data_IF_102981733102
#
_entry.id   IF_102981733102
#
_cell.length_a   1.000
_cell.length_b   1.000
_cell.length_c   1.000
_cell.angle_alpha   90.00
_cell.angle_beta   90.00
_cell.angle_gamma   90.00
#
_symmetry.space_group_name_H-M   'P 1'
#
loop_
_entity.id
_entity.type
_entity.pdbx_description
1 polymer ?
#
# COMPACT_ATOMS: atom_id res chain seq x y z
N UNK A 1 -0.98 11.05 -0.77
CA UNK A 1 -1.01 12.63 -0.61
C UNK A 1 -0.40 13.42 -2.45
N UNK A 2 0.47 12.92 -2.53
CA UNK A 2 1.28 13.44 -4.15
C UNK A 2 0.47 12.48 -5.04
N UNK A 3 0.10 11.61 -4.87
CA UNK A 3 -0.82 10.55 -5.60
C UNK A 3 -2.01 11.87 -5.97
N UNK A 4 -3.02 12.24 -4.70
CA UNK A 4 -4.02 12.51 -4.93
C UNK A 4 -3.74 14.12 -5.71
N UNK A 5 -2.82 14.91 -5.22
CA UNK A 5 -2.56 16.33 -6.27
C UNK A 5 -2.46 16.20 -7.55
N UNK A 6 -1.55 15.25 -8.09
CA UNK A 6 -1.57 15.34 -9.24
C UNK A 6 -2.84 14.43 -10.09
N UNK A 7 -3.72 14.07 -9.38
CA UNK A 7 -5.24 13.80 -9.79
C UNK A 7 -5.99 14.73 -10.11
N UNK A 8 -5.81 15.68 -8.84
CA UNK A 8 -6.43 16.93 -8.69
C UNK A 8 -6.06 17.79 -9.76
N UNK A 9 -4.61 18.06 -10.00
CA UNK A 9 -4.33 18.93 -11.29
C UNK A 9 -5.04 18.63 -12.24
N UNK A 10 -4.33 17.79 -12.67
CA UNK A 10 -5.04 16.74 -13.78
C UNK A 10 -6.29 16.82 -14.04
N UNK A 11 -7.04 16.64 -13.17
CA UNK A 11 -9.05 17.02 -13.27
C UNK A 11 -9.30 18.40 -13.54
N UNK A 12 -8.65 19.53 -12.57
CA UNK A 12 -8.71 20.88 -12.74
C UNK A 12 -8.25 21.29 -14.01
N UNK A 13 -7.68 20.61 -14.85
CA UNK A 13 -7.46 20.93 -16.13
C UNK A 13 -8.33 20.52 -17.41
N UNK A 14 -8.76 19.15 -17.14
CA UNK A 14 -9.56 19.02 -17.92
C UNK A 14 -11.14 18.99 -17.54
N UNK A 15 -11.31 19.94 -16.67
CA UNK A 15 -12.84 20.41 -16.05
C UNK A 15 -12.66 21.76 -15.26
N UNK A 16 -12.43 22.65 -15.94
CA UNK A 16 -12.19 24.10 -15.66
C UNK A 16 -13.53 24.86 -14.45
N UNK A 17 -14.77 23.60 -14.86
CA UNK A 17 -16.29 24.17 -14.35
C UNK A 17 -16.16 23.42 -13.14
N UNK A 18 -15.67 22.93 -12.53
CA UNK A 18 -15.82 21.95 -11.04
C UNK A 18 -14.77 23.25 -10.22
N UNK A 19 -15.32 22.77 -9.17
CA UNK A 19 -15.16 23.69 -7.52
C UNK A 19 -14.31 22.59 -7.37
N UNK A 20 -13.63 23.07 -5.70
CA UNK A 20 -12.69 22.07 -5.24
C UNK A 20 -12.94 21.31 -4.42
N UNK A 21 -14.24 21.49 -4.58
CA UNK A 21 -14.89 20.34 -3.43
C UNK A 21 -14.83 18.87 -4.55
N UNK A 22 -15.63 19.28 -5.59
CA UNK A 22 -16.24 18.55 -6.41
C UNK A 22 -14.69 17.70 -7.58
N UNK A 23 -13.53 18.38 -7.42
CA UNK A 23 -12.00 18.14 -7.61
C UNK A 23 -11.77 17.21 -6.57
N UNK A 24 -11.61 17.19 -5.20
CA UNK A 24 -10.96 16.88 -4.61
C UNK A 24 -11.75 15.14 -4.05
N UNK A 25 -13.12 15.70 -4.02
CA UNK A 25 -13.78 13.90 -3.85
C UNK A 25 -13.82 13.13 -5.07
N UNK A 26 -13.78 13.63 -6.43
CA UNK A 26 -13.51 12.66 -7.60
C UNK A 26 -11.83 12.39 -7.73
N UNK A 27 -11.07 12.56 -7.54
CA UNK A 27 -9.47 12.46 -7.13
C UNK A 27 -9.57 11.74 -5.88
N UNK A 28 -10.00 11.62 -5.06
CA UNK A 28 -10.40 11.04 -3.40
C UNK A 28 -10.90 9.39 -3.89
N UNK A 29 -11.96 9.63 -4.64
CA UNK A 29 -12.74 8.91 -5.48
C UNK A 29 -11.47 7.58 -6.21
N UNK A 30 -10.86 7.96 -7.04
CA UNK A 30 -9.90 7.76 -8.46
C UNK A 30 -8.57 7.01 -7.06
N UNK A 31 -8.10 7.68 -6.31
CA UNK A 31 -7.31 7.32 -5.64
C UNK A 31 -7.59 5.82 -4.26
N UNK A 32 -8.92 5.90 -4.26
CA UNK A 32 -9.89 4.60 -3.49
C UNK A 32 -9.77 3.45 -4.51
N UNK A 33 -9.74 3.46 -6.07
CA UNK A 33 -10.09 2.72 -6.63
C UNK A 33 -8.85 2.33 -7.25
N UNK A 34 -7.71 3.03 -7.28
CA UNK A 34 -6.26 2.08 -7.21
C UNK A 34 -6.08 1.33 -6.05
N UNK A 35 -5.91 1.65 -4.95
CA UNK A 35 -5.89 1.49 -3.94
C UNK A 35 -6.66 -0.31 -3.99
N UNK A 36 -7.88 0.04 -3.96
CA UNK A 36 -8.66 -1.53 -4.47
C UNK A 36 -8.29 -2.36 -5.65
N UNK A 37 -7.63 -1.84 -6.31
CA UNK A 37 -7.42 -2.44 -7.54
C UNK A 37 -6.10 -3.00 -7.22
N UNK A 38 -5.02 -2.35 -6.73
CA UNK A 38 -3.88 -3.22 -6.34
C UNK A 38 -4.17 -4.32 -5.31
N UNK A 39 -5.01 -3.43 -4.19
CA UNK A 39 -5.57 -4.85 -3.28
C UNK A 39 -5.76 -6.16 -4.20
N UNK A 40 -6.99 -6.11 -4.81
CA UNK A 40 -7.31 -7.34 -5.10
C UNK A 40 -6.76 -7.66 -6.22
N UNK A 41 -6.36 -7.20 -7.20
CA UNK A 41 -5.51 -7.57 -8.24
C UNK A 41 -4.08 -8.09 -7.97
N UNK A 42 -3.33 -7.37 -7.07
CA UNK A 42 -1.67 -7.49 -6.96
C UNK A 42 -1.65 -8.65 -5.99
N UNK A 43 -2.18 -7.79 -4.57
CA UNK A 43 -1.80 -8.22 -2.95
C UNK A 43 -2.33 -9.63 -2.63
N UNK A 44 -3.72 -9.30 -2.76
CA UNK A 44 -4.90 -10.57 -2.10
C UNK A 44 -4.36 -11.81 -2.76
N UNK A 45 -3.54 -12.26 -4.38
CA UNK A 45 -3.45 -13.46 -4.72
C UNK A 45 -1.85 -13.88 -4.16
N UNK A 46 -1.17 -12.84 -4.26
CA UNK A 46 0.32 -13.54 -3.46
C UNK A 46 0.03 -13.42 -1.66
N UNK A 47 -0.92 -13.22 -0.98
CA UNK A 47 -1.85 -13.82 0.37
C UNK A 47 -2.10 -15.12 0.10
N UNK A 48 -2.89 -15.16 -0.37
CA UNK A 48 -3.98 -15.81 -0.20
C UNK A 48 -3.95 -17.07 -1.31
N UNK A 49 -3.11 -16.60 -2.51
CA UNK A 49 -3.34 -17.72 -3.29
C UNK A 49 -4.51 -18.07 -4.54
N UNK A 50 -4.29 -18.47 -5.79
CA UNK A 50 -5.35 -18.42 -6.62
C UNK A 50 -6.54 -19.14 -6.33
N UNK A 51 -6.03 -20.42 -5.68
CA UNK A 51 -7.52 -20.94 -5.32
C UNK A 51 -8.92 -20.54 -4.44
N UNK A 52 -7.87 -19.80 -3.34
CA UNK A 52 -8.81 -19.17 -2.53
C UNK A 52 -9.16 -17.55 -3.33
N UNK A 53 -8.72 -17.30 -4.09
CA UNK A 53 -9.02 -16.10 -5.27
C UNK A 53 -10.41 -16.78 -6.04
N UNK A 54 -10.45 -17.82 -6.52
CA UNK A 54 -11.61 -18.56 -7.16
C UNK A 54 -12.58 -18.68 -6.61
N UNK A 55 -12.47 -19.12 -5.43
CA UNK A 55 -13.20 -19.75 -4.13
C UNK A 55 -13.90 -18.71 -3.79
N UNK A 56 -13.30 -17.56 -3.55
CA UNK A 56 -14.84 -16.54 -3.21
C UNK A 56 -14.74 -15.48 -4.17
N UNK A 57 -14.60 -15.48 -5.12
CA UNK A 57 -14.82 -15.00 -6.42
C UNK A 57 -14.02 -13.11 -6.02
N UNK A 58 -13.39 -13.47 -5.70
CA UNK A 58 -12.36 -11.89 -5.38
C UNK A 58 -11.66 -11.08 -6.88
N UNK A 59 -11.97 -12.38 -8.00
CA UNK A 59 -11.18 -11.33 -9.09
C UNK A 59 -11.85 -10.03 -9.55
N UNK A 60 -10.84 -9.50 -9.94
CA UNK A 60 -10.87 -8.21 -11.25
C UNK A 60 -11.92 -8.51 -12.19
N UNK A 61 -12.97 -7.82 -12.65
CA UNK A 61 -13.15 -7.84 -14.26
C UNK A 61 -12.42 -7.75 -15.33
N UNK A 62 -12.07 -8.17 -15.82
CA UNK A 62 -11.37 -7.19 -17.30
C UNK A 62 -11.86 -6.19 -17.90
N UNK A 63 -13.18 -5.74 -17.73
CA UNK A 63 -14.06 -5.56 -18.25
C UNK A 63 -14.81 -4.75 -17.84
N UNK A 64 -15.29 -3.50 -17.80
CA UNK A 64 -17.17 -3.40 -17.56
C UNK A 64 -16.89 -3.02 -15.91
N UNK A 65 -18.53 -3.05 -15.46
CA UNK A 65 -18.10 -2.56 -13.80
C UNK A 65 -19.09 -4.09 -13.14
N UNK A 66 -18.44 -4.13 -11.72
CA UNK A 66 -18.75 -5.31 -10.99
C UNK A 66 -20.38 -4.80 -10.56
N UNK A 67 -21.06 -5.75 -10.82
CA UNK A 67 -22.58 -5.67 -10.28
C UNK A 67 -23.32 -6.30 -9.06
N UNK A 68 -22.45 -7.13 -8.54
CA UNK A 68 -23.24 -7.74 -7.74
C UNK A 68 -22.71 -7.11 -6.55
N UNK A 69 -23.06 -5.70 -6.54
CA UNK A 69 -22.99 -4.98 -4.85
C UNK A 69 -24.18 -5.73 -3.78
N UNK A 70 -23.88 -6.29 -2.70
CA UNK A 70 -25.06 -6.39 -2.04
C UNK A 70 -25.62 -5.33 -0.76
N UNK A 71 -26.51 -4.60 -0.60
CA UNK A 71 -27.01 -4.00 0.50
C UNK A 71 -26.77 -4.34 1.79
N UNK A 72 -27.33 -5.96 1.51
CA UNK A 72 -27.12 -6.63 3.22
C UNK A 72 -25.88 -7.06 3.61
N UNK A 73 -24.99 -6.73 2.93
CA UNK A 73 -23.55 -7.60 3.45
C UNK A 73 -23.32 -6.43 4.46
N UNK A 74 -22.70 -7.06 5.81
CA UNK A 74 -21.91 -6.65 6.41
C UNK A 74 -20.49 -6.34 6.38
N UNK A 75 -20.23 -4.79 6.19
CA UNK A 75 -18.54 -4.53 5.75
C UNK A 75 -17.80 -4.65 6.90
N UNK A 76 -18.34 -4.98 8.01
CA UNK A 76 -17.75 -4.55 9.43
C UNK A 76 -16.57 -5.78 9.36
N UNK A 77 -15.53 -5.37 9.71
CA UNK A 77 -14.11 -5.47 10.30
C UNK A 77 -14.31 -6.75 11.45
N UNK A 78 -14.23 -8.10 11.06
CA UNK A 78 -14.57 -9.14 12.55
C UNK A 78 -12.77 -8.53 13.20
N UNK A 79 -13.39 -8.82 14.95
CA UNK A 79 -12.09 -8.92 15.69
C UNK A 79 -10.69 -9.86 15.35
N UNK A 80 -11.30 -10.94 15.33
CA UNK A 80 -9.84 -12.25 14.67
C UNK A 80 -9.22 -11.58 13.59
N UNK A 81 -9.37 -10.94 12.45
CA UNK A 81 -8.77 -10.14 11.63
C UNK A 81 -8.28 -9.09 12.14
N UNK A 82 -9.10 -8.06 12.98
CA UNK A 82 -7.89 -6.84 13.03
C UNK A 82 -6.96 -7.28 14.39
N UNK A 83 -7.34 -8.17 15.14
CA UNK A 83 -6.50 -8.41 16.53
C UNK A 83 -5.16 -9.93 16.36
N UNK A 84 -5.59 -10.31 15.42
CA UNK A 84 -4.74 -11.48 15.04
C UNK A 84 -4.49 -11.80 13.71
N UNK A 85 -5.31 -11.95 13.00
CA UNK A 85 -5.22 -12.42 11.63
C UNK A 85 -4.00 -11.67 10.52
N UNK A 86 -4.70 -10.66 10.40
CA UNK A 86 -3.77 -9.49 9.49
C UNK A 86 -2.74 -9.12 10.07
N UNK A 87 -2.29 -9.36 11.29
CA UNK A 87 -1.07 -9.28 12.25
C UNK A 87 0.05 -10.02 11.24
N UNK A 88 -0.20 -10.99 10.12
CA UNK A 88 1.04 -12.38 9.53
C UNK A 88 1.91 -10.92 8.91
N UNK A 89 1.92 -9.69 8.43
CA UNK A 89 2.95 -8.62 8.18
C UNK A 89 4.32 -8.57 9.23
N UNK A 90 3.96 -8.92 10.26
CA UNK A 90 4.62 -8.68 11.43
C UNK A 90 6.26 -9.91 10.86
N UNK A 91 5.71 -10.57 11.06
CA UNK A 91 6.77 -11.94 10.37
C UNK A 91 7.64 -11.85 9.54
N UNK A 92 7.05 -10.55 8.71
CA UNK A 92 7.53 -10.64 7.03
C UNK A 92 8.77 -8.99 7.65
N UNK A 93 8.72 -8.13 8.18
CA UNK A 93 9.42 -7.34 8.06
C UNK A 93 10.73 -7.67 8.35
N UNK A 94 11.95 -6.83 7.85
CA UNK A 94 13.00 -6.90 7.85
C UNK A 94 13.67 -6.05 9.05
N UNK A 95 14.55 -6.27 9.61
CA UNK A 95 15.50 -6.04 10.98
C UNK A 95 15.91 -4.01 10.30
N UNK A 96 15.74 -3.98 9.03
CA UNK A 96 16.75 -2.85 8.28
C UNK A 96 16.22 -2.51 7.06
N UNK A 97 16.09 -1.03 6.52
CA UNK A 97 15.53 -1.01 5.27
C UNK A 97 16.31 -0.52 4.35
N UNK A 98 16.70 -1.08 3.34
CA UNK A 98 18.23 -0.53 3.10
C UNK A 98 17.95 0.71 1.50
N UNK A 99 19.10 1.88 1.94
CA UNK A 99 18.76 3.04 1.14
C UNK A 99 19.65 2.86 -0.03
N UNK A 100 18.72 3.63 -1.29
CA UNK A 100 19.64 3.24 -2.90
C UNK A 100 19.66 4.40 -2.93
N UNK A 101 20.58 4.52 -4.03
CA UNK A 101 20.64 5.85 -4.46
C UNK A 101 19.54 5.95 -6.27
N UNK A 102 19.46 6.85 -6.88
CA UNK A 102 18.90 7.08 -8.45
C UNK A 102 19.71 5.53 -9.36
N UNK A 103 20.90 5.27 -8.71
CA UNK A 103 21.34 4.17 -9.61
C UNK A 103 20.93 2.98 -9.28
N UNK A 104 20.25 3.26 -7.76
CA UNK A 104 20.11 1.84 -7.37
C UNK A 104 21.37 0.85 -6.35
N UNK A 105 22.53 1.78 -6.59
CA UNK A 105 23.69 1.73 -5.51
C UNK A 105 22.96 1.80 -4.08
N UNK A 106 23.69 0.60 -3.68
CA UNK A 106 23.80 0.95 -1.84
C UNK A 106 23.94 2.21 -1.20
N UNK A 107 23.38 2.74 -0.21
CA UNK A 107 23.29 4.16 0.59
C UNK A 107 22.92 3.63 1.99
N UNK A 108 25.14 3.73 2.36
CA UNK A 108 24.97 3.52 4.02
C UNK A 108 25.05 4.79 4.87
N UNK A 109 24.68 4.53 6.08
CA UNK A 109 24.05 2.92 6.97
C UNK A 109 22.72 3.00 6.50
N UNK A 110 22.21 1.39 6.28
CA UNK A 110 20.81 1.37 6.11
C UNK A 110 20.06 1.91 7.37
N UNK A 111 18.33 2.12 7.14
CA UNK A 111 17.43 2.57 8.12
C UNK A 111 17.50 1.64 9.28
N UNK A 112 17.72 1.48 10.34
CA UNK A 112 17.01 0.46 11.30
C UNK A 112 16.02 0.55 11.70
N UNK A 113 14.83 -0.40 11.95
CA UNK A 113 13.34 -0.67 12.46
C UNK A 113 13.27 0.21 13.93
N UNK A 114 14.25 0.27 14.46
CA UNK A 114 14.34 0.40 16.02
C UNK A 114 14.67 1.89 15.93
N UNK A 115 15.22 2.42 14.70
CA UNK A 115 15.66 4.38 14.79
C UNK A 115 14.61 5.02 14.30
N UNK A 116 13.57 4.04 13.28
CA UNK A 116 12.23 4.80 12.25
C UNK A 116 11.18 4.81 13.38
N UNK A 117 10.76 4.28 14.23
CA UNK A 117 9.56 4.81 15.02
C UNK A 117 9.46 5.44 15.87
N UNK A 118 8.57 6.26 15.59
CA UNK A 118 7.60 7.57 15.49
C UNK A 118 8.93 8.37 15.91
N UNK A 119 9.61 8.70 14.42
CA UNK A 119 11.01 9.64 13.83
C UNK A 119 10.96 10.08 12.78
N UNK A 120 9.53 10.66 12.54
CA UNK A 120 9.20 11.79 11.47
C UNK A 120 10.29 12.73 10.72
N UNK A 121 11.51 12.93 11.43
CA UNK A 121 12.85 14.08 11.55
C UNK A 121 13.83 12.99 10.42
N UNK A 122 13.74 11.94 10.35
CA UNK A 122 14.47 10.96 9.18
C UNK A 122 14.05 11.46 8.18
N UNK A 123 12.55 10.99 7.87
CA UNK A 123 11.97 11.04 6.51
C UNK A 123 11.49 12.33 6.09
N UNK A 124 12.42 13.24 7.07
CA UNK A 124 12.55 14.74 6.51
C UNK A 124 13.99 15.35 5.56
N UNK A 125 14.59 14.17 6.11
CA UNK A 125 16.42 14.35 5.21
C UNK A 125 16.01 14.25 3.91
N UNK A 126 16.76 15.01 2.68
CA UNK A 126 16.39 15.19 1.46
C UNK A 126 17.28 13.98 1.03
N UNK A 127 16.04 13.35 -0.30
CA UNK A 127 16.53 11.97 -1.03
C UNK A 127 15.97 11.05 0.04
N UNK A 128 15.79 10.93 1.20
CA UNK A 128 15.06 9.65 2.56
C UNK A 128 14.10 9.17 1.54
N UNK A 129 12.72 10.01 1.58
CA UNK A 129 11.93 8.73 0.97
C UNK A 129 12.09 8.14 -0.39
N UNK A 130 12.69 8.63 -1.14
CA UNK A 130 12.71 8.17 -2.37
C UNK A 130 13.94 7.12 -2.14
N UNK A 131 15.28 6.81 -1.35
CA UNK A 131 15.87 6.46 -1.60
C UNK A 131 15.33 4.70 -0.35
N UNK A 132 14.77 5.24 0.48
CA UNK A 132 13.96 4.09 0.52
C UNK A 132 12.96 3.23 0.34
N UNK A 133 12.29 4.25 -0.77
CA UNK A 133 11.05 3.42 -1.68
C UNK A 133 11.90 2.54 -3.03
N UNK A 134 12.87 3.04 -3.22
CA UNK A 134 13.78 2.00 -3.89
C UNK A 134 14.39 0.77 -3.24
N UNK A 135 14.93 0.96 -1.60
CA UNK A 135 15.22 -0.26 -1.14
C UNK A 135 13.82 -0.76 -1.02
N UNK A 136 12.68 -0.73 -0.24
CA UNK A 136 11.58 -1.48 -0.65
C UNK A 136 10.73 -2.56 -1.91
N UNK A 137 11.13 -1.43 -2.96
CA UNK A 137 11.00 -1.99 -4.13
C UNK A 137 12.05 -3.10 -4.69
N UNK A 138 13.17 -3.26 -4.12
CA UNK A 138 14.29 -3.82 -4.60
C UNK A 138 14.72 -4.82 -4.05
N UNK A 139 14.28 -5.12 -3.09
CA UNK A 139 14.65 -6.12 -1.94
C UNK A 139 13.46 -6.67 -0.96
N UNK A 140 13.98 -8.37 -1.04
CA UNK A 140 12.85 -9.36 -0.73
C UNK A 140 12.46 -8.96 0.56
N UNK A 141 11.13 -9.35 1.04
CA UNK A 141 10.89 -9.64 2.47
C UNK A 141 11.06 -10.41 3.03
N UNK A 142 11.28 -11.15 4.71
CA UNK A 142 11.53 -11.92 5.04
C UNK A 142 10.93 -13.11 5.26
N UNK A 143 10.68 -14.58 5.34
CA UNK A 143 10.38 -15.65 5.05
C UNK A 143 9.20 -15.84 6.74
N UNK A 144 7.88 -15.80 6.19
CA UNK A 144 6.46 -15.86 6.93
C UNK A 144 7.21 -17.30 7.81
N UNK A 145 7.56 -17.17 9.12
CA UNK A 145 7.83 -17.81 10.05
C UNK A 145 7.17 -17.30 11.53
N UNK A 146 6.97 -18.38 12.25
CA UNK A 146 6.82 -18.01 14.00
C UNK A 146 7.71 -16.66 14.91
N UNK A 147 8.68 -16.62 14.25
CA UNK A 147 9.32 -15.12 14.51
C UNK A 147 9.07 -13.77 14.41
N UNK A 148 9.77 -13.06 15.04
CA UNK A 148 9.56 -11.33 14.66
C UNK A 148 11.07 -10.87 14.61
N UNK A 149 11.68 -10.06 14.41
CA UNK A 149 13.01 -9.35 14.18
C UNK A 149 12.94 -8.64 15.53
N UNK A 150 14.67 -8.67 15.84
CA UNK A 150 14.82 -8.05 16.95
C UNK A 150 15.06 -6.82 17.36
N UNK A 151 13.87 -6.05 16.10
CA UNK A 151 14.37 -4.44 16.59
C UNK A 151 12.69 -4.11 17.03
N UNK A 152 12.05 -4.52 17.90
CA UNK A 152 10.91 -4.12 18.38
C UNK A 152 11.69 -3.53 20.20
#
# INVERSE_FOLDING_TARGET
>A
MREHNRISDALRRINPHWDEDKVFEHARRIVIAENQHITYNEFLPRILGWNAMNLYGLKLQSHGYYKEYNPTCNPSIVNEFACAAFRIGHSLLRPHIPRLSHTYQIIDPPLLLRDGFFKTDIMMRENMVDEIARGLVSTPMETLDQFITGEF
#
